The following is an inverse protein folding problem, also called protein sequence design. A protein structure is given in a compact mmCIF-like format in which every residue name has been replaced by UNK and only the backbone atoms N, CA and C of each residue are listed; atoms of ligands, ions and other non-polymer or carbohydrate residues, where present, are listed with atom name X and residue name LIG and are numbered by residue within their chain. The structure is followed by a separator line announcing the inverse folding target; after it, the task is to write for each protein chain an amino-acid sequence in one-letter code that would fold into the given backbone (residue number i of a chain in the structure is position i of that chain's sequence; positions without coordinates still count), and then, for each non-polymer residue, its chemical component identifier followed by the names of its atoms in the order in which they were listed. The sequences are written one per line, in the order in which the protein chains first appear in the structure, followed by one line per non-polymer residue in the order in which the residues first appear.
data_IF_116862501633
#
_entry.id   IF_116862501633
#
_cell.length_a   1.000
_cell.length_b   1.000
_cell.length_c   1.000
_cell.angle_alpha   90.00
_cell.angle_beta   90.00
_cell.angle_gamma   90.00
#
_symmetry.space_group_name_H-M   'P 1'
#
loop_
_entity.id
_entity.type
_entity.pdbx_description
1 polymer ?
#
# COMPACT_ATOMS: atom_id res chain seq x y z
N UNK A 1 -7.98 -18.92 7.12
CA UNK A 1 -7.00 -17.19 7.30
C UNK A 1 -7.01 -16.92 8.46
N UNK A 2 -6.00 -16.49 9.04
CA UNK A 2 -6.10 -15.66 10.63
C UNK A 2 -6.51 -14.48 10.16
N UNK A 3 -7.66 -13.61 10.44
CA UNK A 3 -8.17 -12.67 10.50
C UNK A 3 -7.36 -12.00 11.57
N UNK A 4 -6.44 -11.00 10.71
CA UNK A 4 -5.23 -10.09 11.88
C UNK A 4 -6.55 -9.16 11.63
N UNK A 5 -7.30 -8.44 13.25
CA UNK A 5 -7.75 -7.68 13.34
C UNK A 5 -6.67 -6.64 14.15
N UNK A 6 -6.86 -5.27 13.72
CA UNK A 6 -5.74 -4.19 13.90
C UNK A 6 -6.85 -3.33 14.85
N UNK A 7 -7.82 -2.19 13.85
CA UNK A 7 -8.96 -1.88 14.55
C UNK A 7 -9.92 -2.01 14.16
N UNK A 8 -11.01 -0.65 14.60
CA UNK A 8 -12.63 -1.46 13.83
C UNK A 8 -12.39 -0.58 12.51
N UNK A 9 -11.74 0.12 12.20
CA UNK A 9 -11.58 0.86 10.67
C UNK A 9 -10.34 0.43 9.97
N UNK A 10 -9.32 0.46 10.79
CA UNK A 10 -8.08 0.29 9.97
C UNK A 10 -7.81 -1.88 10.52
N UNK A 11 -7.93 -2.00 8.57
CA UNK A 11 -7.93 -3.59 8.33
C UNK A 11 -6.64 -4.22 7.78
N UNK A 12 -6.28 -5.41 7.90
CA UNK A 12 -5.13 -6.26 7.17
C UNK A 12 -5.99 -6.69 5.85
N UNK A 13 -5.26 -6.03 4.92
CA UNK A 13 -5.83 -7.25 3.54
C UNK A 13 -4.96 -7.79 2.65
N UNK A 14 -4.09 -8.02 3.37
CA UNK A 14 -2.52 -8.89 2.80
C UNK A 14 -2.70 -9.90 2.56
N UNK A 15 -1.57 -10.53 2.58
CA UNK A 15 -1.90 -12.15 2.01
C UNK A 15 -0.44 -12.63 2.61
N UNK A 16 -0.86 -13.78 2.85
CA UNK A 16 0.15 -15.07 2.94
C UNK A 16 0.96 -15.92 2.16
N UNK A 17 1.91 -15.65 1.09
CA UNK A 17 2.44 -16.89 0.57
C UNK A 17 3.27 -17.77 1.53
N UNK A 18 2.67 -19.02 1.30
CA UNK A 18 3.36 -20.04 2.01
C UNK A 18 4.13 -21.27 0.93
N UNK A 19 3.74 -20.86 -0.36
CA UNK A 19 3.98 -21.89 -1.63
C UNK A 19 5.46 -21.34 -1.99
N UNK A 20 6.04 -20.16 -1.93
CA UNK A 20 7.04 -19.51 -2.37
C UNK A 20 8.44 -20.00 -1.18
N UNK A 21 9.52 -20.47 -1.58
CA UNK A 21 10.44 -20.90 -1.38
C UNK A 21 11.73 -20.00 -0.67
N UNK A 22 11.85 -19.49 -2.04
CA UNK A 22 13.16 -18.32 -2.22
C UNK A 22 12.32 -17.07 -2.54
N UNK A 23 12.61 -16.36 -1.75
CA UNK A 23 12.51 -15.00 -2.05
C UNK A 23 13.60 -13.73 -2.73
N UNK A 24 13.27 -13.28 -3.61
CA UNK A 24 13.72 -12.72 -4.89
C UNK A 24 15.09 -13.46 -5.16
N UNK A 25 14.79 -15.02 -5.17
CA UNK A 25 15.00 -15.93 -5.96
C UNK A 25 16.61 -15.88 -5.30
N UNK A 26 16.86 -15.85 -4.16
CA UNK A 26 17.73 -15.46 -3.12
C UNK A 26 18.12 -16.23 -2.03
N UNK A 27 16.53 -15.87 -1.05
CA UNK A 27 16.41 -16.18 0.37
C UNK A 27 15.68 -16.90 0.50
N UNK A 28 15.96 -18.00 1.52
CA UNK A 28 15.53 -18.81 1.86
C UNK A 28 14.30 -18.73 2.93
N UNK A 29 13.24 -18.78 1.88
CA UNK A 29 12.22 -18.19 3.59
C UNK A 29 11.02 -19.81 3.91
N UNK A 30 11.15 -20.74 4.68
CA UNK A 30 10.97 -21.45 5.01
C UNK A 30 9.52 -21.57 5.56
N UNK A 31 9.30 -20.63 6.19
CA UNK A 31 8.11 -20.66 6.63
C UNK A 31 6.94 -19.26 5.68
N UNK A 32 7.52 -19.51 4.65
CA UNK A 32 6.65 -18.28 3.36
C UNK A 32 7.02 -16.79 3.83
N UNK A 33 6.58 -15.99 2.82
CA UNK A 33 6.33 -14.49 2.92
C UNK A 33 4.99 -14.05 2.84
N UNK A 34 4.94 -12.63 4.07
CA UNK A 34 3.36 -11.89 4.36
C UNK A 34 3.61 -10.51 3.45
N UNK A 35 2.74 -10.42 2.31
CA UNK A 35 2.81 -9.34 2.05
C UNK A 35 1.46 -8.71 2.37
N UNK A 36 2.32 -7.60 2.93
CA UNK A 36 1.30 -6.23 3.82
C UNK A 36 0.99 -5.09 3.06
N UNK A 37 -0.56 -5.28 3.60
CA UNK A 37 -1.43 -4.48 2.77
C UNK A 37 -2.33 -4.12 3.93
N UNK A 38 -2.67 -3.02 3.72
CA UNK A 38 -3.77 -2.03 4.81
C UNK A 38 -5.04 -1.44 3.88
N UNK A 39 -6.37 -1.25 4.60
CA UNK A 39 -7.30 -0.52 4.27
C UNK A 39 -7.53 0.32 5.70
N UNK A 40 -8.10 2.19 5.56
CA UNK A 40 -8.42 2.49 6.15
C UNK A 40 -9.63 3.35 5.77
N UNK A 41 -10.80 2.71 6.71
CA UNK A 41 -12.19 2.75 6.30
C UNK A 41 -13.01 4.25 6.55
N UNK A 42 -12.61 5.13 6.52
CA UNK A 42 -13.06 6.56 7.05
C UNK A 42 -13.47 7.18 6.27
N UNK A 43 -14.19 8.39 6.18
CA UNK A 43 -14.98 9.93 5.28
C UNK A 43 -14.67 9.39 3.64
N UNK A 44 -12.86 9.72 3.78
CA UNK A 44 -11.95 8.67 2.75
C UNK A 44 -11.57 7.43 3.23
N UNK A 45 -11.75 6.94 1.85
CA UNK A 45 -10.89 5.34 2.09
C UNK A 45 -8.90 5.39 1.55
N UNK A 46 -8.57 4.92 2.50
CA UNK A 46 -6.94 4.94 1.91
C UNK A 46 -6.83 3.05 1.91
N UNK A 47 -6.04 2.70 0.56
CA UNK A 47 -4.94 1.61 0.78
C UNK A 47 -3.78 1.90 1.04
N UNK A 48 -3.02 1.08 2.01
CA UNK A 48 -1.92 1.28 1.92
C UNK A 48 -0.86 -0.07 1.47
N UNK A 49 0.00 0.35 0.52
CA UNK A 49 0.47 -0.37 -0.88
C UNK A 49 -0.38 -1.57 -1.05
N UNK A 50 0.47 -2.28 -1.69
CA UNK A 50 -0.42 -3.30 -2.84
C UNK A 50 0.29 -4.48 -2.61
N UNK A 51 0.54 -5.23 -3.16
CA UNK A 51 1.13 -7.20 -2.75
C UNK A 51 1.74 -7.37 -3.71
N UNK A 52 2.63 -8.56 -3.98
CA UNK A 52 3.30 -8.93 -5.39
C UNK A 52 2.46 -9.58 -5.97
N UNK A 53 2.18 -9.62 -6.93
CA UNK A 53 1.36 -10.46 -8.14
C UNK A 53 0.89 -11.49 -7.98
N UNK A 54 1.33 -12.68 -7.15
CA UNK A 54 1.38 -14.11 -6.96
C UNK A 54 0.05 -13.59 -5.60
N UNK A 55 -0.17 -12.98 -5.40
CA UNK A 55 -1.50 -12.72 -4.40
C UNK A 55 -2.49 -12.10 -4.81
N UNK A 56 -1.89 -11.57 -5.91
CA UNK A 56 -3.15 -10.42 -6.83
C UNK A 56 -4.58 -10.80 -6.00
N UNK A 57 -5.29 -12.02 -6.62
CA UNK A 57 -6.34 -12.80 -6.39
C UNK A 57 -7.25 -12.79 -4.95
N UNK A 58 -6.02 -12.59 -3.97
CA UNK A 58 -6.42 -12.89 -2.47
C UNK A 58 -6.63 -11.42 -1.88
N UNK A 59 -5.51 -10.47 -2.36
CA UNK A 59 -5.35 -9.40 -1.96
C UNK A 59 -6.86 -8.55 -2.39
N UNK A 60 -7.25 -9.13 -3.61
CA UNK A 60 -8.30 -8.17 -3.80
C UNK A 60 -9.78 -8.80 -3.53
N UNK A 61 -10.00 -9.92 -2.81
CA UNK A 61 -10.58 -10.60 -2.32
C UNK A 61 -10.64 -9.95 -1.00
N UNK A 62 -9.77 -10.27 -0.40
CA UNK A 62 -9.82 -9.51 0.77
C UNK A 62 -9.85 -7.68 0.84
N UNK A 63 -9.77 -7.11 0.34
CA UNK A 63 -10.43 -5.89 -0.30
C UNK A 63 -11.65 -5.44 -0.44
N UNK A 64 -12.34 -6.45 -1.38
CA UNK A 64 -13.62 -6.51 -1.79
C UNK A 64 -14.47 -6.83 -0.53
N UNK A 65 -13.70 -7.65 0.19
CA UNK A 65 -15.09 -8.05 1.69
C UNK A 65 -15.08 -6.77 2.43
N UNK A 66 -13.98 -6.14 2.78
CA UNK A 66 -14.25 -4.82 3.08
C UNK A 66 -14.65 -3.36 3.03
N UNK A 67 -14.51 -3.13 1.01
CA UNK A 67 -15.06 -2.22 1.21
C UNK A 67 -16.28 -2.29 0.73
N UNK A 68 -17.07 -3.64 0.33
CA UNK A 68 -18.48 -4.00 0.55
C UNK A 68 -18.79 -2.86 -0.40
N UNK A 69 -18.42 -2.63 -1.33
CA UNK A 69 -18.95 -1.95 -2.70
C UNK A 69 -18.07 -0.38 -2.74
N UNK A 70 -17.48 0.07 -1.81
CA UNK A 70 -16.81 1.22 -1.88
C UNK A 70 -15.59 1.45 -2.50
N UNK A 71 -15.30 2.70 -3.04
CA UNK A 71 -14.36 2.94 -3.65
C UNK A 71 -13.43 3.74 -3.14
N UNK A 72 -12.04 3.05 -2.93
CA UNK A 72 -11.05 3.80 -2.48
C UNK A 72 -11.02 5.43 -2.98
N UNK A 73 -10.45 6.22 -2.12
CA UNK A 73 -10.21 7.24 -2.48
C UNK A 73 -8.54 7.59 -2.29
N UNK A 74 -7.48 7.28 -2.46
CA UNK A 74 -6.27 7.23 -2.27
C UNK A 74 -5.94 5.53 -2.33
N UNK A 75 -4.91 5.64 -2.91
CA UNK A 75 -3.41 4.72 -2.56
C UNK A 75 -2.26 5.15 -2.20
N UNK A 76 -1.78 4.51 -1.14
CA UNK A 76 -0.57 5.05 -0.64
C UNK A 76 0.51 4.18 -0.76
N UNK A 77 1.57 5.01 -1.71
CA UNK A 77 2.90 3.68 -1.85
C UNK A 77 3.75 4.20 -1.08
N UNK A 78 4.32 3.12 -0.30
CA UNK A 78 5.88 3.24 0.31
C UNK A 78 6.74 2.84 0.10
N UNK A 79 6.44 2.26 -1.00
CA UNK A 79 7.92 1.60 -1.67
C UNK A 79 7.48 0.91 -3.36
N UNK A 80 8.57 1.08 -3.81
CA UNK A 80 8.07 0.09 -5.01
C UNK A 80 8.76 -0.98 -5.70
N UNK A 81 9.32 -1.47 -4.14
CA UNK A 81 9.60 -3.58 -4.42
C UNK A 81 8.79 -3.76 -4.70
N UNK A 82 8.27 -5.16 -5.82
CA UNK A 82 7.31 -5.59 -6.13
C UNK A 82 6.38 -6.37 -5.38
N UNK A 83 6.70 -6.79 -4.29
CA UNK A 83 5.99 -7.33 -3.40
C UNK A 83 4.96 -6.13 -2.84
N UNK A 84 5.33 -4.93 -2.72
CA UNK A 84 4.32 -3.47 -2.52
C UNK A 84 3.77 -2.65 -3.34
N UNK A 85 4.17 -2.76 -4.75
CA UNK A 85 3.79 -2.08 -6.02
C UNK A 85 3.41 -3.09 -6.85
N UNK A 86 3.44 -4.49 -7.36
CA UNK A 86 3.16 -4.88 -8.32
C UNK A 86 1.46 -5.19 -8.97
N UNK A 87 0.34 -4.57 -8.01
CA UNK A 87 -0.59 -4.26 -8.54
C UNK A 87 -0.80 -3.25 -9.11
N UNK A 88 -0.16 -1.57 -8.14
CA UNK A 88 -0.10 -0.43 -8.56
C UNK A 88 -1.29 0.28 -10.30
N UNK A 89 -0.67 -0.44 -10.86
CA UNK A 89 -1.45 -0.14 -12.37
C UNK A 89 -2.47 -0.99 -12.53
N UNK A 90 -3.01 -2.12 -11.58
CA UNK A 90 -3.84 -2.97 -11.68
C UNK A 90 -5.12 -2.13 -11.05
N UNK A 91 -5.09 -1.62 -9.63
CA UNK A 91 -5.17 -0.97 -8.57
C UNK A 91 -6.11 0.66 -9.18
N UNK A 92 -5.39 1.04 -10.11
CA UNK A 92 -5.48 2.48 -10.33
C UNK A 92 -6.09 2.75 -11.87
N UNK A 93 -6.08 1.24 -12.60
CA UNK A 93 -7.43 1.16 -13.93
C UNK A 93 -8.88 0.60 -12.91
N UNK A 94 -8.72 0.17 -12.08
CA UNK A 94 -9.98 -0.25 -11.30
C UNK A 94 -10.43 0.80 -11.09
N UNK A 95 -9.90 1.85 -10.25
CA UNK A 95 -10.60 3.05 -9.48
C UNK A 95 -9.44 3.82 -10.21
N UNK A 96 -10.88 4.60 -11.60
CA UNK A 96 -9.72 5.76 -12.04
C UNK A 96 -10.07 7.13 -11.75
N UNK A 97 -10.75 7.32 -10.42
CA UNK A 97 -10.97 8.23 -9.20
C UNK A 97 -9.96 8.28 -8.49
N UNK A 98 -9.52 7.00 -7.94
CA UNK A 98 -8.67 6.88 -6.83
C UNK A 98 -7.54 7.81 -7.19
N UNK A 99 -6.90 8.47 -5.76
CA UNK A 99 -5.57 9.62 -6.23
C UNK A 99 -4.15 9.00 -5.57
N UNK A 100 -3.69 8.88 -6.17
CA UNK A 100 -1.73 8.17 -5.57
C UNK A 100 -1.21 8.88 -5.04
N UNK A 101 -1.09 8.45 -3.94
CA UNK A 101 -0.21 9.27 -2.55
C UNK A 101 1.31 8.59 -2.77
N UNK A 102 2.33 9.45 -2.29
CA UNK A 102 3.83 9.19 -2.74
C UNK A 102 4.91 10.29 -2.85
N UNK A 103 6.10 10.09 -2.39
CA UNK A 103 6.88 11.10 -2.31
C UNK A 103 7.45 11.21 -3.74
N UNK A 104 7.94 12.29 -4.46
CA UNK A 104 8.61 12.74 -5.37
C UNK A 104 9.54 11.74 -5.95
N UNK A 105 9.71 11.05 -5.31
CA UNK A 105 10.75 9.89 -6.27
C UNK A 105 10.22 8.62 -6.53
N UNK A 106 9.22 8.44 -6.01
CA UNK A 106 8.55 7.13 -6.46
C UNK A 106 7.79 7.42 -7.55
N UNK A 107 7.25 8.51 -8.13
CA UNK A 107 6.45 8.67 -9.56
C UNK A 107 7.12 8.28 -10.52
N UNK A 108 8.31 8.58 -10.43
CA UNK A 108 9.60 8.66 -11.72
C UNK A 108 9.82 7.32 -11.93
N UNK A 109 10.06 6.32 -10.99
CA UNK A 109 10.35 5.24 -10.60
C UNK A 109 8.77 4.00 -11.08
N UNK A 110 7.62 4.66 -10.74
CA UNK A 110 6.00 4.52 -11.38
C UNK A 110 5.78 4.26 -12.68
N UNK A 111 6.45 5.31 -13.34
CA UNK A 111 6.63 5.56 -14.95
C UNK A 111 7.51 4.20 -15.29
N UNK A 112 8.49 3.98 -15.02
CA UNK A 112 9.35 3.51 -15.34
C UNK A 112 8.83 1.68 -15.34
N UNK A 113 8.19 1.18 -14.55
CA UNK A 113 7.43 -0.13 -13.76
C UNK A 113 6.48 -0.19 -14.79
N UNK A 114 5.64 1.00 -15.37
CA UNK A 114 4.29 0.53 -15.70
C UNK A 114 3.73 1.32 -16.52
N UNK A 115 3.28 0.95 -17.87
CA UNK A 115 2.60 1.98 -18.66
C UNK A 115 1.31 2.42 -17.93
N UNK A 116 1.30 3.61 -16.89
CA UNK A 116 0.78 3.81 -16.77
C UNK A 116 0.72 5.54 -16.51
N UNK A 117 -0.22 5.84 -17.16
CA UNK A 117 -0.03 8.01 -16.66
C UNK A 117 -0.81 7.90 -15.48
N UNK A 118 -0.58 8.65 -13.94
CA UNK A 118 -1.23 9.16 -13.23
C UNK A 118 -1.14 11.00 -12.62
N UNK A 119 -0.65 11.33 -13.91
CA UNK A 119 -0.15 13.23 -14.10
C UNK A 119 -1.40 13.82 -13.43
N UNK A 120 -3.01 13.63 -13.12
CA UNK A 120 -3.91 14.14 -13.26
C UNK A 120 -4.65 13.53 -11.53
N UNK A 121 -3.99 12.64 -11.32
CA UNK A 121 -3.94 11.87 -9.88
C UNK A 121 -3.08 12.09 -9.18
N UNK A 122 -1.91 12.06 -8.96
CA UNK A 122 -0.69 11.99 -8.35
C UNK A 122 -1.21 12.96 -7.16
N UNK A 123 -0.84 12.31 -6.13
CA UNK A 123 -0.42 13.55 -4.46
C UNK A 123 1.16 13.34 -4.18
N UNK A 124 1.50 14.80 -4.59
CA UNK A 124 3.24 14.41 -3.64
C UNK A 124 3.19 14.62 -2.22
N UNK A 125 3.82 14.03 -1.34
CA UNK A 125 3.89 14.48 -0.26
C UNK A 125 5.60 14.38 0.33
N UNK A 126 5.73 14.82 1.60
CA UNK A 126 7.26 15.21 1.69
C UNK A 126 6.56 15.34 3.36
N UNK A 127 8.11 14.93 3.49
CA UNK A 127 9.10 15.00 5.29
C UNK A 127 7.45 15.51 5.82
N UNK A 128 6.57 15.02 7.06
CA UNK A 128 6.41 15.55 7.77
C UNK A 128 4.80 16.15 7.06
N UNK A 129 4.30 15.77 5.92
CA UNK A 129 3.45 16.47 5.50
C UNK A 129 2.34 15.27 5.66
N UNK A 130 0.83 15.58 6.18
CA UNK A 130 -0.54 15.30 6.64
C UNK A 130 -1.66 15.21 5.17
N UNK A 131 -2.32 14.11 5.52
CA UNK A 131 -3.59 13.75 4.49
C UNK A 131 -4.45 13.11 5.71
N UNK A 132 -5.69 14.07 5.89
CA UNK A 132 -6.83 13.97 6.69
C UNK A 132 -7.58 13.16 5.39
N UNK A 133 -7.89 12.49 6.43
CA UNK A 133 -9.51 11.24 5.63
C UNK A 133 -10.41 11.59 6.62
N UNK A 134 -10.29 12.44 7.15
CA UNK A 134 -11.69 12.47 8.08
C UNK A 134 -11.34 12.48 9.53
N UNK A 135 -12.04 11.08 10.18
CA UNK A 135 -11.34 10.84 11.13
C UNK A 135 -9.79 11.06 12.02
N UNK A 136 -8.93 10.22 10.77
CA UNK A 136 -7.85 9.73 10.62
C UNK A 136 -7.03 10.07 9.63
N UNK A 137 -5.97 11.01 10.28
CA UNK A 137 -4.99 11.72 10.31
C UNK A 137 -3.83 10.55 9.54
N UNK A 138 -3.28 10.86 8.53
CA UNK A 138 -2.06 10.39 8.16
C UNK A 138 -0.88 11.34 7.98
N UNK A 139 0.75 10.86 8.51
CA UNK A 139 1.77 11.78 8.31
C UNK A 139 2.48 11.03 8.02
N UNK A 140 3.60 11.54 6.85
CA UNK A 140 4.70 10.74 6.42
C UNK A 140 5.95 11.02 6.48
N UNK A 141 6.93 10.16 6.56
CA UNK A 141 8.06 10.45 6.59
C UNK A 141 8.84 9.80 5.74
N UNK A 142 10.08 10.53 5.44
CA UNK A 142 11.12 9.82 4.68
C UNK A 142 12.59 8.76 4.82
N UNK A 143 12.50 7.83 4.26
CA UNK A 143 13.33 6.91 5.01
C UNK A 143 14.39 6.51 3.70
N UNK A 144 14.86 7.69 3.01
CA UNK A 144 15.73 7.41 2.24
C UNK A 144 16.82 6.11 2.55
N UNK A 145 17.17 5.41 1.24
CA UNK A 145 17.96 4.24 1.72
C UNK A 145 17.56 3.14 2.74
N UNK A 146 16.46 3.10 3.16
CA UNK A 146 16.27 2.21 4.11
C UNK A 146 14.62 1.49 3.43
N UNK A 147 15.08 0.65 2.86
CA UNK A 147 16.03 -0.22 2.07
C UNK A 147 16.20 0.68 0.68
N UNK A 148 15.40 0.95 -0.25
CA UNK A 148 15.27 1.61 -1.20
C UNK A 148 15.38 3.85 -0.67
N UNK A 149 15.87 4.46 -2.74
CA UNK A 149 16.05 5.72 -2.05
C UNK A 149 14.47 6.20 -2.33
N UNK A 150 13.34 5.43 -2.67
CA UNK A 150 12.39 6.14 -1.85
C UNK A 150 11.10 6.40 -0.98
N UNK A 151 11.83 5.08 -0.22
CA UNK A 151 10.60 4.43 1.11
C UNK A 151 10.54 5.28 1.95
N UNK A 152 8.72 5.36 2.27
CA UNK A 152 8.02 6.30 3.22
C UNK A 152 7.79 5.53 4.06
N UNK A 153 7.44 5.84 5.37
CA UNK A 153 6.48 5.31 6.50
C UNK A 153 5.54 6.13 6.19
N UNK A 154 4.10 5.28 7.51
CA UNK A 154 3.19 6.24 6.94
C UNK A 154 3.06 6.34 8.68
N UNK A 155 2.57 7.00 9.92
CA UNK A 155 2.09 7.15 10.73
C UNK A 155 0.26 7.88 10.62
N UNK A 156 -0.36 6.83 11.50
CA UNK A 156 -1.82 7.41 11.58
C UNK A 156 -1.85 7.95 13.12
N UNK A 157 -2.41 8.95 13.34
CA UNK A 157 -1.95 9.95 14.51
C UNK A 157 -3.10 9.20 15.48
N UNK A 158 -4.49 9.07 14.65
CA UNK A 158 -5.58 8.96 15.85
C UNK A 158 -5.66 7.77 16.57
N UNK A 159 -5.36 6.69 16.05
CA UNK A 159 -4.57 5.25 16.97
C UNK A 159 -3.52 5.05 17.00
N UNK A 160 -2.47 5.79 16.57
CA UNK A 160 -1.21 5.78 17.42
C UNK A 160 -0.57 4.33 16.34
N UNK A 161 -0.54 4.18 15.13
CA UNK A 161 -0.18 3.17 14.24
C UNK A 161 0.87 3.90 12.95
N UNK A 162 1.81 3.12 13.08
CA UNK A 162 2.90 3.15 12.24
C UNK A 162 2.94 2.26 11.01
N UNK A 163 2.38 2.49 9.48
CA UNK A 163 2.60 1.47 8.84
C UNK A 163 4.09 1.83 8.07
N UNK A 164 5.24 0.59 8.24
CA UNK A 164 6.69 0.54 8.25
C UNK A 164 6.85 0.25 6.60
N UNK A 165 6.15 -0.11 5.85
CA UNK A 165 6.23 -0.71 4.61
C UNK A 165 7.42 -2.16 4.90
N UNK A 166 8.31 -2.22 4.55
CA UNK A 166 9.19 -3.35 4.98
C UNK A 166 10.12 -3.31 6.37
#
# INVERSE_FOLDING_TARGET
MSHVEITEQIKYIGADDKTLDLFESQYLIPNGVSYNSYLILDEKIAVMDTVDMRATGEWLRNMDRELQGKEPDYLIVSHMEPDHAANIEMLARRYPKMQIVANAKTFPMMEQFFNLDVSDRKVVVAEGDTLSLGKHTLQFFMEPMVHWPEVMVTYEQSEKILFSAD
#
